data_IF_210675116899
#
_entry.id   IF_210675116899
#
_cell.length_a   1.000
_cell.length_b   1.000
_cell.length_c   1.000
_cell.angle_alpha   90.00
_cell.angle_beta   90.00
_cell.angle_gamma   90.00
#
_symmetry.space_group_name_H-M   'P 1'
#
loop_
_entity.id
_entity.type
_entity.pdbx_description
1 polymer ?
#
# COMPACT_ATOMS: atom_id res chain seq x y z
N UNK A 1 -1.06 15.88 5.30
CA UNK A 1 -2.00 15.55 4.81
C UNK A 1 -1.59 13.88 4.59
N UNK A 2 -2.27 12.83 4.98
CA UNK A 2 -2.20 11.70 4.73
C UNK A 2 -2.26 10.78 3.19
N UNK A 3 -1.19 9.97 3.20
CA UNK A 3 -0.80 9.52 1.76
C UNK A 3 -2.23 8.64 1.52
N UNK A 4 -3.07 8.39 2.00
CA UNK A 4 -4.37 8.10 1.61
C UNK A 4 -5.17 8.79 1.22
N UNK A 5 -5.37 10.05 1.53
CA UNK A 5 -5.85 11.49 1.60
C UNK A 5 -5.50 12.00 0.00
N UNK A 6 -4.04 11.87 -0.34
CA UNK A 6 -3.61 12.57 -1.22
C UNK A 6 -3.74 11.33 -2.72
N UNK A 7 -3.77 9.83 -2.00
CA UNK A 7 -4.50 9.07 -3.34
C UNK A 7 -5.62 9.44 -3.82
N UNK A 8 -6.67 9.91 -3.01
CA UNK A 8 -7.92 9.99 -3.44
C UNK A 8 -8.10 11.03 -3.70
N UNK A 9 -7.51 12.18 -3.55
CA UNK A 9 -7.46 13.63 -4.47
C UNK A 9 -6.33 13.42 -5.64
N UNK A 10 -5.44 13.09 -5.79
CA UNK A 10 -4.84 13.08 -7.41
C UNK A 10 -5.58 11.88 -8.02
N UNK A 11 -6.51 11.08 -7.68
CA UNK A 11 -7.05 9.93 -8.28
C UNK A 11 -8.68 10.63 -9.17
N UNK A 12 -9.20 11.30 -8.32
CA UNK A 12 -10.31 12.52 -8.78
C UNK A 12 -9.77 13.36 -10.04
N UNK A 13 -8.35 14.00 -9.95
CA UNK A 13 -7.84 14.30 -10.79
C UNK A 13 -7.51 13.97 -11.77
N UNK A 14 -6.74 13.30 -12.12
CA UNK A 14 -6.40 12.14 -13.17
C UNK A 14 -6.89 10.82 -13.65
N UNK A 15 -8.05 10.14 -13.09
CA UNK A 15 -8.77 9.16 -13.43
C UNK A 15 -8.10 8.16 -13.61
N UNK A 16 -6.79 8.21 -13.28
CA UNK A 16 -5.44 7.22 -13.63
C UNK A 16 -5.09 6.75 -12.85
N UNK A 17 -4.88 4.96 -11.72
CA UNK A 17 -4.18 5.02 -11.06
C UNK A 17 -2.93 4.60 -11.29
N UNK A 18 -2.71 4.09 -12.95
CA UNK A 18 -0.92 4.39 -13.12
C UNK A 18 -0.15 6.34 -13.20
N UNK A 19 -1.05 6.84 -13.39
CA UNK A 19 -0.77 8.32 -13.45
C UNK A 19 -0.62 8.54 -11.79
N UNK A 20 -1.54 8.45 -11.08
CA UNK A 20 -1.18 8.65 -9.26
C UNK A 20 0.03 7.84 -8.69
N UNK A 21 0.50 6.54 -9.38
CA UNK A 21 1.45 6.18 -8.88
C UNK A 21 2.67 6.60 -9.43
N UNK A 22 2.81 7.05 -10.58
CA UNK A 22 3.94 7.77 -10.63
C UNK A 22 3.94 9.30 -9.83
N UNK A 23 3.21 9.77 -10.04
CA UNK A 23 3.14 11.20 -9.38
C UNK A 23 3.36 11.41 -8.13
N UNK A 24 3.07 9.89 -6.97
CA UNK A 24 3.14 10.12 -5.83
C UNK A 24 3.69 8.81 -5.75
N UNK A 25 4.91 8.60 -6.59
CA UNK A 25 6.03 7.34 -6.47
C UNK A 25 5.83 6.66 -5.38
N UNK A 26 4.66 5.85 -5.72
CA UNK A 26 4.11 4.69 -4.88
C UNK A 26 3.53 3.61 -5.61
N UNK A 27 3.56 2.17 -4.80
CA UNK A 27 3.39 1.23 -5.72
C UNK A 27 1.81 1.35 -6.03
N UNK A 28 1.53 1.01 -7.20
CA UNK A 28 0.42 0.91 -8.36
C UNK A 28 -1.20 0.05 -6.96
N UNK A 29 -0.27 -1.43 -6.55
CA UNK A 29 -1.00 -1.91 -5.19
C UNK A 29 -1.32 -1.00 -4.08
N UNK A 30 -0.58 -0.15 -3.26
CA UNK A 30 -0.76 0.99 -2.49
C UNK A 30 -2.23 1.99 -3.02
N UNK A 31 -2.19 2.51 -4.37
CA UNK A 31 -3.37 2.96 -5.29
C UNK A 31 -4.32 2.04 -4.89
N UNK A 32 -4.36 0.74 -5.65
CA UNK A 32 -5.41 0.37 -5.97
C UNK A 32 -6.35 -0.05 -4.70
N UNK A 33 -5.58 -0.38 -3.64
CA UNK A 33 -6.06 -0.55 -2.12
C UNK A 33 -7.31 0.51 -1.46
N UNK A 34 -6.20 1.42 -1.69
CA UNK A 34 -6.61 2.94 -1.10
C UNK A 34 -8.25 3.12 -2.08
N UNK A 35 -8.23 3.14 -3.08
CA UNK A 35 -9.23 3.64 -4.27
C UNK A 35 -10.47 2.50 -3.66
N UNK A 36 -10.07 1.33 -3.74
CA UNK A 36 -10.93 0.31 -3.23
C UNK A 36 -11.85 0.37 -2.03
N UNK A 37 -10.74 1.12 -0.95
CA UNK A 37 -11.47 0.78 0.20
C UNK A 37 -12.16 2.43 0.16
N UNK A 38 -11.86 3.10 -0.67
CA UNK A 38 -12.83 4.67 -0.96
C UNK A 38 -14.38 4.28 -1.78
N UNK A 39 -14.59 3.09 -2.36
CA UNK A 39 -15.61 2.34 -3.38
C UNK A 39 -15.35 3.11 -4.38
N UNK A 40 -13.87 3.34 -4.94
CA UNK A 40 -13.89 4.20 -6.48
C UNK A 40 -13.38 3.04 -7.33
N UNK A 41 -13.40 1.70 -7.26
CA UNK A 41 -12.40 1.05 -7.63
C UNK A 41 -13.21 -0.03 -7.58
N UNK A 42 -13.67 -0.28 -8.62
CA UNK A 42 -14.67 -1.80 -9.25
C UNK A 42 -13.77 -2.26 -10.76
N UNK A 43 -13.95 -3.63 -10.51
CA UNK A 43 -13.57 -4.57 -12.22
C UNK A 43 -14.20 -6.01 -11.62
N UNK A 44 -14.67 -6.43 -12.74
CA UNK A 44 -15.41 -7.89 -12.62
C UNK A 44 -14.03 -8.92 -11.84
N UNK A 45 -12.99 -8.67 -11.73
CA UNK A 45 -12.14 -9.70 -10.89
C UNK A 45 -12.03 -8.97 -9.27
N UNK A 46 -12.13 -7.64 -9.42
CA UNK A 46 -11.90 -6.78 -7.62
C UNK A 46 -13.31 -7.64 -7.01
N UNK A 47 -14.66 -7.13 -7.83
CA UNK A 47 -16.21 -8.00 -7.24
C UNK A 47 -16.03 -9.71 -6.93
N UNK A 48 -15.29 -10.38 -7.88
CA UNK A 48 -15.37 -11.58 -7.39
C UNK A 48 -14.75 -12.04 -6.33
N UNK A 49 -13.35 -11.38 -6.20
CA UNK A 49 -12.48 -11.50 -4.49
C UNK A 49 -13.75 -10.82 -3.63
N UNK A 50 -14.14 -9.67 -3.53
CA UNK A 50 -14.51 -9.07 -2.76
C UNK A 50 -15.85 -10.04 -2.15
N UNK A 51 -16.42 -10.94 -2.95
CA UNK A 51 -17.49 -11.27 -3.06
C UNK A 51 -17.30 -12.53 -2.04
N UNK A 52 -16.28 -13.41 -2.55
CA UNK A 52 -16.17 -14.53 -1.90
C UNK A 52 -15.58 -14.12 -0.90
N UNK A 53 -14.52 -12.93 -0.43
CA UNK A 53 -14.47 -12.84 0.72
C UNK A 53 -15.14 -11.90 1.90
N UNK A 54 -16.65 -11.42 0.98
CA UNK A 54 -17.70 -11.66 2.27
C UNK A 54 -18.34 -12.45 2.56
N UNK A 55 -18.50 -13.30 2.17
CA UNK A 55 -18.99 -15.00 2.38
C UNK A 55 -17.86 -15.56 3.42
N UNK A 56 -17.12 -14.77 4.45
CA UNK A 56 -16.40 -14.85 5.49
C UNK A 56 -15.44 -16.35 4.76
N UNK A 57 -14.98 -16.35 3.59
CA UNK A 57 -13.81 -17.27 3.54
C UNK A 57 -12.60 -16.55 3.13
N UNK A 58 -11.78 -17.60 3.73
CA UNK A 58 -10.42 -16.99 4.43
C UNK A 58 -9.51 -16.57 3.17
N UNK A 59 -8.48 -15.34 2.99
CA UNK A 59 -7.44 -15.88 1.87
C UNK A 59 -6.84 -16.23 0.81
N UNK A 60 -6.37 -17.27 2.11
CA UNK A 60 -5.83 -18.60 1.65
C UNK A 60 -6.94 -19.40 1.09
N UNK A 61 -8.23 -19.67 0.91
CA UNK A 61 -9.42 -20.26 0.39
C UNK A 61 -9.79 -19.85 -1.41
N UNK A 62 -9.78 -18.71 -0.81
CA UNK A 62 -10.04 -17.63 -1.84
C UNK A 62 -8.63 -17.62 -3.30
N UNK A 63 -7.44 -17.80 -2.63
CA UNK A 63 -6.07 -17.67 -3.43
C UNK A 63 -6.38 -19.15 -4.36
N UNK A 64 -6.63 -20.61 -3.12
CA UNK A 64 -6.87 -21.61 -3.69
C UNK A 64 -8.01 -22.22 -4.77
N UNK A 65 -9.27 -21.21 -4.62
CA UNK A 65 -10.22 -21.19 -5.40
C UNK A 65 -10.06 -20.81 -6.64
N UNK A 66 -9.72 -19.72 -6.80
CA UNK A 66 -9.43 -18.83 -7.94
C UNK A 66 -8.20 -19.15 -8.43
N UNK A 67 -7.15 -19.50 -7.89
CA UNK A 67 -5.81 -20.82 -8.46
C UNK A 67 -5.02 -19.29 -8.72
N UNK A 68 -4.62 -18.44 -7.60
CA UNK A 68 -3.80 -17.22 -7.78
C UNK A 68 -2.72 -17.12 -6.55
N UNK A 69 -2.28 -16.33 -6.19
CA UNK A 69 -1.64 -15.48 -5.10
C UNK A 69 -2.42 -15.05 -4.01
N UNK A 70 -1.73 -15.63 -2.86
CA UNK A 70 -2.80 -14.81 -1.49
C UNK A 70 -2.33 -13.50 -1.68
N UNK A 71 -0.43 -13.00 -2.12
CA UNK A 71 -0.60 -11.82 -2.30
C UNK A 71 -1.14 -11.07 -3.07
N UNK A 72 -1.92 -11.58 -4.70
CA UNK A 72 -3.05 -11.06 -5.53
C UNK A 72 -4.52 -11.07 -4.43
N UNK A 73 -5.13 -11.54 -3.95
CA UNK A 73 -6.41 -11.60 -3.13
C UNK A 73 -6.08 -10.88 -2.80
N UNK A 74 -5.23 -10.60 -1.47
CA UNK A 74 -5.04 -9.15 -0.51
C UNK A 74 -4.58 -7.73 -0.95
N UNK A 75 -4.04 -7.77 -2.50
CA UNK A 75 -4.39 -7.03 -3.38
C UNK A 75 -5.64 -6.05 -3.84
N UNK A 76 -6.37 -7.35 -3.70
CA UNK A 76 -7.85 -6.65 -4.58
C UNK A 76 -8.81 -6.44 -3.19
N UNK A 77 -8.29 -6.89 -1.92
CA UNK A 77 -9.02 -6.44 -0.49
C UNK A 77 -9.18 -5.05 0.16
N UNK A 78 -9.91 -4.56 0.45
CA UNK A 78 -9.42 -2.89 1.38
C UNK A 78 -8.25 -2.90 2.23
N UNK A 79 -8.24 -1.86 2.25
CA UNK A 79 -7.01 -1.17 3.07
C UNK A 79 -7.03 -1.23 4.95
N UNK A 80 -7.46 -2.22 5.91
CA UNK A 80 -7.74 -2.31 7.02
C UNK A 80 -6.52 -1.40 7.88
N UNK A 81 -5.18 -0.80 7.52
CA UNK A 81 -4.62 0.07 8.33
C UNK A 81 -4.55 1.13 7.40
N UNK A 82 -4.61 1.65 6.15
CA UNK A 82 -4.23 2.39 5.46
C UNK A 82 -2.88 2.49 4.67
N UNK A 83 -2.31 3.04 4.23
CA UNK A 83 -0.84 3.53 3.58
C UNK A 83 0.16 3.27 4.66
N UNK A 84 1.19 2.60 4.48
CA UNK A 84 2.43 2.57 5.26
C UNK A 84 3.10 3.83 6.19
N UNK A 85 2.72 4.58 5.15
CA UNK A 85 3.23 6.17 5.49
C UNK A 85 2.41 6.55 6.42
N UNK A 86 1.90 6.13 6.89
CA UNK A 86 0.80 7.14 7.97
C UNK A 86 0.59 6.79 9.43
N UNK A 87 1.26 5.41 8.84
CA UNK A 87 1.20 4.60 10.52
C UNK A 87 2.22 5.53 11.21
N UNK A 88 1.79 5.31 12.70
CA UNK A 88 2.55 6.29 14.01
C UNK A 88 3.79 5.56 13.72
N UNK A 89 4.76 6.28 13.98
CA UNK A 89 6.36 5.58 14.30
C UNK A 89 6.37 4.84 15.12
N UNK A 90 7.03 3.51 15.33
CA UNK A 90 7.30 2.67 16.18
C UNK A 90 8.74 3.14 16.71
N UNK A 91 8.68 2.48 18.27
CA UNK A 91 10.08 2.93 19.22
C UNK A 91 11.16 2.13 18.61
N UNK A 92 10.72 1.22 17.44
CA UNK A 92 11.91 0.12 17.24
C UNK A 92 12.04 1.22 15.41
N UNK A 93 11.17 1.80 15.05
CA UNK A 93 11.33 2.32 13.86
C UNK A 93 12.29 3.70 14.14
N UNK A 94 11.99 4.41 15.06
CA UNK A 94 13.11 5.37 15.49
C UNK A 94 14.66 4.73 16.40
N UNK A 95 14.94 3.61 16.84
CA UNK A 95 15.65 3.26 16.91
C UNK A 95 16.64 2.97 16.01
N UNK A 96 15.79 2.14 14.77
CA UNK A 96 16.94 1.95 13.19
C UNK A 96 17.18 3.47 12.59
N UNK A 97 16.24 4.15 12.92
CA UNK A 97 16.47 5.66 11.97
C UNK A 97 17.87 6.21 12.85
N UNK A 98 18.02 6.33 14.08
CA UNK A 98 18.88 6.65 14.89
C UNK A 98 20.15 6.13 14.46
N UNK A 99 20.41 4.55 14.34
CA UNK A 99 22.03 4.28 14.20
C UNK A 99 21.92 4.34 12.40
N UNK A 100 21.24 4.21 11.45
CA UNK A 100 21.18 4.49 10.25
C UNK A 100 21.67 5.83 9.95
N UNK A 101 21.43 7.01 10.86
CA UNK A 101 21.75 8.27 10.87
C UNK A 101 23.83 7.85 11.43
N UNK A 102 23.78 7.79 12.96
CA UNK A 102 25.03 7.77 12.89
C UNK A 102 26.65 6.48 12.02
N UNK A 103 25.87 6.30 10.87
CA UNK A 103 26.52 5.13 10.26
C UNK A 103 26.29 6.06 9.03
N UNK A 104 25.43 6.93 8.42
CA UNK A 104 25.69 7.31 7.52
C UNK A 104 27.26 9.32 7.77
N UNK A 105 27.02 9.57 9.17
CA UNK A 105 27.99 10.40 9.61
C UNK A 105 29.12 10.21 9.35
N UNK A 106 29.41 8.92 10.15
CA UNK A 106 30.45 7.98 10.24
C UNK A 106 31.23 7.66 9.20
N UNK A 107 30.25 7.58 8.01
CA UNK A 107 30.93 7.68 6.83
C UNK A 107 31.16 8.22 5.96
N UNK A 108 30.27 9.76 6.53
CA UNK A 108 30.84 11.00 5.45
C UNK A 108 32.53 11.43 6.13
N UNK A 109 32.49 11.34 7.46
CA UNK A 109 33.63 11.77 7.92
C UNK A 109 34.99 10.99 7.78
N UNK A 110 34.57 9.76 7.35
CA UNK A 110 35.62 8.77 6.71
C UNK A 110 35.89 8.87 5.16
N UNK A 111 35.02 10.15 4.46
CA UNK A 111 34.97 10.12 2.92
C UNK A 111 36.00 11.92 2.72
N UNK A 112 36.27 12.60 3.89
CA UNK A 112 36.28 13.49 3.69
C UNK A 112 37.64 14.22 4.08
N UNK A 113 38.36 12.93 4.89
CA UNK A 113 40.00 12.38 5.24
C UNK A 113 40.30 11.49 4.41
#
# INVERSE_FOLDING_TARGET
MSQYTDILERYRALESMKMVAAELNISHLTVRRALITAGLFTSARAEQIQHLYATGMSIKTIAEHLKISTSTVSSYLPYSKGPRKDWAATVNSMRIKKCREKKKLAQTLKADD
#
